data_IF_531631773226
#
_entry.id   IF_531631773226
#
_cell.length_a   1.000
_cell.length_b   1.000
_cell.length_c   1.000
_cell.angle_alpha   90.00
_cell.angle_beta   90.00
_cell.angle_gamma   90.00
#
_symmetry.space_group_name_H-M   'P 1'
#
loop_
_entity.id
_entity.type
_entity.pdbx_description
1 polymer ?
#
# COMPACT_ATOMS: atom_id res chain seq x y z
N UNK A 1 11.25 -41.56 -1.40
CA UNK A 1 12.31 -41.63 -2.02
C UNK A 1 12.84 -40.34 -2.58
N UNK A 2 14.11 -40.16 -1.61
CA UNK A 2 14.70 -38.65 -2.34
C UNK A 2 15.35 -38.83 -3.73
N UNK A 3 14.44 -37.82 -4.60
CA UNK A 3 15.17 -37.61 -6.18
C UNK A 3 15.89 -36.44 -6.05
N UNK A 4 17.14 -36.43 -6.05
CA UNK A 4 18.12 -35.79 -6.09
C UNK A 4 18.76 -35.29 -7.67
N UNK A 5 17.95 -34.64 -8.46
CA UNK A 5 18.43 -34.11 -9.51
C UNK A 5 19.26 -32.81 -9.70
N UNK A 6 20.86 -33.17 -10.14
CA UNK A 6 21.25 -32.06 -10.07
C UNK A 6 21.77 -31.63 -11.32
N UNK A 7 21.74 -30.20 -11.19
CA UNK A 7 22.64 -28.82 -11.71
C UNK A 7 22.92 -29.35 -13.04
N UNK A 8 21.90 -28.73 -14.36
CA UNK A 8 22.43 -28.71 -15.44
C UNK A 8 22.50 -26.67 -15.50
N UNK A 9 23.85 -26.74 -15.47
CA UNK A 9 24.46 -25.61 -15.35
C UNK A 9 24.85 -25.34 -17.06
N UNK A 10 24.60 -25.32 -18.12
CA UNK A 10 24.58 -24.71 -19.68
C UNK A 10 24.08 -23.26 -19.88
N UNK A 11 25.29 -22.26 -19.53
CA UNK A 11 25.90 -21.25 -20.43
C UNK A 11 24.33 -20.96 -21.71
N UNK A 12 24.03 -20.35 -21.42
CA UNK A 12 22.82 -18.95 -22.76
C UNK A 12 23.70 -17.97 -22.16
N UNK A 13 25.04 -17.29 -22.48
CA UNK A 13 25.83 -16.85 -22.76
C UNK A 13 25.06 -15.91 -24.09
N UNK A 14 24.27 -14.86 -24.39
CA UNK A 14 23.93 -13.84 -25.62
C UNK A 14 23.10 -13.49 -25.09
N UNK A 15 23.58 -11.86 -25.51
CA UNK A 15 22.43 -10.56 -25.37
C UNK A 15 21.75 -9.86 -24.73
N UNK A 16 22.24 -9.35 -24.08
CA UNK A 16 22.12 -7.64 -23.82
C UNK A 16 21.03 -6.65 -24.19
N UNK A 17 19.99 -7.19 -23.92
CA UNK A 17 18.65 -6.33 -23.25
C UNK A 17 18.74 -6.46 -21.55
N UNK A 18 19.55 -5.62 -21.18
CA UNK A 18 20.06 -4.24 -21.39
C UNK A 18 18.88 -3.30 -22.24
N UNK A 19 17.52 -3.49 -21.44
CA UNK A 19 16.73 -2.70 -21.37
C UNK A 19 16.58 -1.84 -20.26
N UNK A 20 17.99 -0.46 -20.77
CA UNK A 20 17.63 0.53 -20.19
C UNK A 20 16.87 0.84 -19.18
N UNK A 21 17.15 0.03 -17.72
CA UNK A 21 17.18 0.68 -16.33
C UNK A 21 16.74 2.33 -16.38
N UNK A 22 15.84 3.08 -16.86
CA UNK A 22 16.68 4.98 -16.73
C UNK A 22 16.88 4.71 -15.76
N UNK A 23 17.98 5.61 -15.13
CA UNK A 23 18.59 5.49 -14.09
C UNK A 23 17.60 6.77 -12.86
N UNK A 24 16.99 7.47 -13.28
CA UNK A 24 15.81 8.11 -12.46
C UNK A 24 14.80 7.32 -12.34
N UNK A 25 14.25 6.68 -12.70
CA UNK A 25 12.90 5.91 -12.77
C UNK A 25 12.37 4.29 -11.77
N UNK A 26 13.39 4.35 -10.92
CA UNK A 26 13.54 3.17 -10.13
C UNK A 26 13.81 3.45 -8.54
N UNK A 27 12.47 4.12 -8.65
CA UNK A 27 12.31 4.09 -6.93
C UNK A 27 12.11 2.78 -6.67
N UNK A 28 13.13 2.36 -6.20
CA UNK A 28 13.39 0.75 -5.78
C UNK A 28 12.32 0.30 -5.54
N UNK A 29 11.91 -0.98 -5.51
CA UNK A 29 10.79 -1.37 -5.21
C UNK A 29 10.24 -1.21 -3.62
N UNK A 30 11.56 -1.47 -3.17
CA UNK A 30 11.37 -1.06 -1.59
C UNK A 30 11.33 0.20 -1.11
N UNK A 31 11.18 0.75 -1.40
CA UNK A 31 10.52 2.23 -1.06
C UNK A 31 8.96 2.47 -1.50
N UNK A 32 8.55 1.59 -2.63
CA UNK A 32 6.61 1.55 -2.94
C UNK A 32 6.44 0.40 -1.86
N UNK A 33 6.60 -0.60 -1.42
CA UNK A 33 6.29 -1.27 -0.38
C UNK A 33 6.19 -0.51 1.07
N UNK A 34 7.45 0.31 1.45
CA UNK A 34 7.31 0.76 2.33
C UNK A 34 6.44 2.00 2.44
N UNK A 35 6.25 2.77 1.38
CA UNK A 35 5.08 3.06 1.34
C UNK A 35 3.61 2.85 1.65
N UNK A 36 3.57 1.70 0.71
CA UNK A 36 2.30 0.75 1.10
C UNK A 36 2.07 0.77 2.37
N UNK A 37 2.74 -0.13 3.26
CA UNK A 37 2.96 -0.32 4.53
C UNK A 37 2.55 0.85 5.45
N UNK A 38 2.74 1.98 4.93
CA UNK A 38 2.93 3.18 6.42
C UNK A 38 0.90 3.68 5.33
N UNK A 39 0.67 3.04 4.54
CA UNK A 39 -0.47 3.60 4.12
C UNK A 39 -1.73 2.68 4.59
N UNK A 40 -1.33 1.71 4.74
CA UNK A 40 -2.08 0.64 5.72
C UNK A 40 -1.78 0.95 6.81
N UNK A 41 -1.06 1.32 7.51
CA UNK A 41 -0.79 1.64 8.93
C UNK A 41 -1.77 2.94 8.95
N UNK A 42 -1.86 3.74 8.42
CA UNK A 42 -2.52 5.21 8.40
C UNK A 42 -4.02 4.65 8.23
N UNK A 43 -4.12 4.19 7.77
CA UNK A 43 -5.88 3.56 6.98
C UNK A 43 -6.37 2.60 8.06
N UNK A 44 -5.77 2.01 8.91
CA UNK A 44 -6.42 1.35 10.22
C UNK A 44 -6.10 1.72 11.33
N UNK A 45 -4.84 2.53 11.88
CA UNK A 45 -4.70 3.33 12.99
C UNK A 45 -4.23 4.34 12.81
N UNK A 46 -5.24 5.64 12.62
CA UNK A 46 -4.88 6.93 11.93
C UNK A 46 -4.80 7.97 13.19
N UNK A 47 -4.84 7.27 14.67
CA UNK A 47 -5.01 7.94 15.57
C UNK A 47 -3.85 7.42 16.58
N UNK A 48 -2.98 6.19 16.25
CA UNK A 48 -2.24 5.74 16.90
C UNK A 48 -0.94 6.80 16.82
N UNK A 49 -0.43 6.83 18.26
CA UNK A 49 1.06 7.86 18.43
C UNK A 49 2.11 6.75 17.64
N UNK A 50 2.22 5.29 17.88
CA UNK A 50 3.00 5.23 17.48
C UNK A 50 3.25 5.25 15.87
N UNK A 51 2.14 5.27 14.98
CA UNK A 51 2.49 5.64 13.61
C UNK A 51 2.33 7.18 13.43
N UNK A 52 2.50 7.79 13.91
CA UNK A 52 3.17 9.41 13.88
C UNK A 52 4.39 9.07 14.62
N UNK A 53 5.16 8.39 15.23
CA UNK A 53 6.26 8.05 16.04
C UNK A 53 7.84 7.30 14.47
N UNK A 54 6.27 6.55 14.04
CA UNK A 54 7.32 5.73 12.73
C UNK A 54 7.32 7.04 11.78
N UNK A 55 6.35 8.03 11.63
CA UNK A 55 6.59 8.97 10.33
C UNK A 55 7.64 9.92 10.45
N UNK A 56 7.61 10.22 12.10
CA UNK A 56 8.35 11.06 12.51
C UNK A 56 10.14 10.77 12.48
N UNK A 57 10.47 9.67 12.45
CA UNK A 57 11.23 9.06 12.34
C UNK A 57 12.05 9.08 11.07
N UNK A 58 11.36 8.25 10.07
CA UNK A 58 11.08 8.53 8.39
C UNK A 58 11.70 9.28 8.10
N UNK A 59 10.95 10.92 8.84
CA UNK A 59 11.11 11.82 8.06
C UNK A 59 12.40 12.74 8.57
N UNK A 60 12.68 12.28 9.42
CA UNK A 60 13.94 12.65 10.38
C UNK A 60 15.20 12.43 9.62
N UNK A 61 14.83 10.92 9.06
CA UNK A 61 16.64 10.58 8.33
C UNK A 61 15.78 10.95 6.93
N UNK A 62 15.19 10.91 6.48
CA UNK A 62 15.37 11.46 5.43
C UNK A 62 14.56 10.80 4.08
N UNK A 63 14.42 9.42 4.67
CA UNK A 63 13.47 8.38 3.89
C UNK A 63 12.28 8.94 2.90
N UNK A 64 11.36 9.91 4.14
CA UNK A 64 9.99 10.19 3.71
C UNK A 64 10.32 11.84 4.10
N UNK A 65 9.37 12.78 2.79
CA UNK A 65 9.76 13.90 2.98
C UNK A 65 7.88 14.34 3.83
N UNK A 66 7.68 15.80 4.41
CA UNK A 66 6.74 16.09 5.09
C UNK A 66 5.38 16.03 4.07
N UNK A 67 6.33 16.32 2.53
CA UNK A 67 5.14 16.27 1.72
C UNK A 67 4.25 14.67 1.40
N UNK A 68 5.11 13.88 1.07
CA UNK A 68 5.11 12.64 1.37
C UNK A 68 4.15 11.94 2.37
N UNK A 69 3.82 12.64 3.26
CA UNK A 69 3.47 12.26 4.66
C UNK A 69 2.10 12.60 4.20
N UNK A 70 2.12 14.14 4.20
CA UNK A 70 0.57 14.89 3.66
C UNK A 70 -0.01 14.11 2.72
N UNK A 71 0.84 13.22 1.83
CA UNK A 71 0.10 12.85 0.64
C UNK A 71 -0.69 11.95 1.01
N UNK A 72 0.26 10.86 2.08
CA UNK A 72 -0.49 9.61 2.56
C UNK A 72 -1.40 9.64 3.50
N UNK A 73 -1.43 10.65 4.16
CA UNK A 73 -2.61 11.24 5.15
C UNK A 73 -3.89 11.44 4.50
N UNK A 74 -3.54 12.20 3.59
CA UNK A 74 -5.07 13.16 2.40
C UNK A 74 -5.94 11.53 2.00
N UNK A 75 -4.77 10.42 1.33
CA UNK A 75 -4.98 9.42 0.53
C UNK A 75 -5.76 8.86 1.74
N UNK A 76 -5.23 8.26 3.00
CA UNK A 76 -5.96 8.17 4.38
C UNK A 76 -7.36 8.57 4.01
N UNK A 77 -7.56 10.11 4.11
CA UNK A 77 -8.72 10.34 4.98
C UNK A 77 -10.13 10.19 3.80
N UNK A 78 -9.54 9.96 2.36
CA UNK A 78 -10.19 10.26 1.16
C UNK A 78 -10.89 8.86 0.93
N UNK A 79 -9.91 7.69 1.41
CA UNK A 79 -10.15 6.42 1.32
C UNK A 79 -11.35 6.27 2.82
N UNK A 80 -11.06 6.57 4.04
CA UNK A 80 -12.08 6.71 4.72
C UNK A 80 -13.54 7.16 4.39
N UNK A 81 -13.50 8.65 4.47
CA UNK A 81 -14.83 9.09 3.86
C UNK A 81 -15.20 8.10 2.38
N UNK A 82 -14.53 7.27 1.49
CA UNK A 82 -15.63 6.34 0.33
C UNK A 82 -15.85 5.61 1.55
N UNK A 83 -15.43 5.02 2.30
CA UNK A 83 -16.25 3.56 3.28
C UNK A 83 -16.99 4.37 3.64
N UNK A 84 -17.08 5.18 4.97
CA UNK A 84 -18.25 5.81 5.26
C UNK A 84 -19.80 5.87 4.86
N UNK A 85 -19.69 6.74 3.28
CA UNK A 85 -20.34 7.08 2.47
C UNK A 85 -21.06 5.61 1.70
N UNK A 86 -20.39 4.71 1.73
CA UNK A 86 -21.00 3.32 1.34
C UNK A 86 -21.43 2.87 2.57
N UNK A 87 -20.74 2.62 4.00
CA UNK A 87 -21.65 2.13 4.93
C UNK A 87 -23.22 2.65 4.98
N UNK A 88 -22.68 4.57 4.70
CA UNK A 88 -24.35 5.01 5.04
C UNK A 88 -25.57 4.56 3.69
N UNK A 89 -24.80 3.95 2.74
CA UNK A 89 -25.55 3.77 1.44
C UNK A 89 -26.13 2.53 1.72
N UNK A 90 -25.42 1.62 2.47
CA UNK A 90 -25.69 0.12 3.02
C UNK A 90 -26.54 0.00 3.83
N UNK A 91 -26.45 1.20 4.93
CA UNK A 91 -27.21 1.42 6.07
C UNK A 91 -28.53 1.86 5.39
N UNK A 92 -28.46 2.81 4.27
CA UNK A 92 -30.19 3.13 4.20
C UNK A 92 -30.84 2.12 3.58
N UNK A 93 -30.18 1.39 2.64
CA UNK A 93 -30.59 0.02 1.66
C UNK A 93 -31.07 -0.74 2.86
N UNK A 94 -30.77 -1.37 3.73
CA UNK A 94 -30.89 -2.04 4.75
C UNK A 94 -32.42 -1.67 5.39
N UNK A 95 -32.48 -0.46 5.84
CA UNK A 95 -33.43 0.03 6.66
C UNK A 95 -34.76 0.27 5.71
N UNK A 96 -35.13 0.54 4.05
CA UNK A 96 -35.46 0.25 2.97
C UNK A 96 -36.11 -1.45 2.98
N UNK A 97 -35.38 -2.49 2.50
CA UNK A 97 -35.67 -3.34 2.90
C UNK A 97 -36.82 -3.96 4.24
N UNK A 98 -35.98 -3.46 5.33
CA UNK A 98 -36.90 -3.92 6.01
C UNK A 98 -38.20 -3.31 6.65
N UNK A 99 -38.28 -2.22 6.17
CA UNK A 99 -39.86 -1.42 6.04
C UNK A 99 -40.53 -2.03 5.02
N UNK A 100 -39.89 -2.61 3.91
CA UNK A 100 -40.44 -3.71 2.77
C UNK A 100 -41.03 -5.22 2.64
N UNK A 101 -40.09 -5.61 3.83
CA UNK A 101 -40.84 -6.79 4.62
C UNK A 101 -41.51 -6.97 5.69
N UNK A 102 -42.11 -5.74 6.38
CA UNK A 102 -43.11 -4.96 7.28
C UNK A 102 -44.84 -5.04 6.97
N UNK A 103 -44.99 -5.01 5.36
CA UNK A 103 -46.04 -4.85 4.75
C UNK A 103 -46.63 -6.25 3.57
#
# INVERSE_FOLDING_TARGET
MNLIYSNDKEKTENNNQLLSCNEDKCLCEDEVDLMEHIQILLDSYPKCNFVQQILQTLCNEGTVTEKIIAHLIDRSIRRQRMIQKQIKILKSSQIRKSIADDK
#
